data_IF_194208974422
#
_entry.id   IF_194208974422
#
_cell.length_a   1.000
_cell.length_b   1.000
_cell.length_c   1.000
_cell.angle_alpha   90.00
_cell.angle_beta   90.00
_cell.angle_gamma   90.00
#
_symmetry.space_group_name_H-M   'P 1'
#
loop_
_entity.id
_entity.type
_entity.pdbx_description
1 polymer ?
#
# COMPACT_ATOMS: atom_id res chain seq x y z
N UNK A 1 5.13 43.43 -10.43
CA UNK A 1 3.89 41.84 -10.05
C UNK A 1 3.44 40.88 -10.54
N UNK A 2 4.82 40.16 -11.04
CA UNK A 2 3.93 39.11 -11.96
C UNK A 2 2.69 38.08 -11.52
N UNK A 3 1.55 38.10 -12.63
CA UNK A 3 0.69 37.33 -12.55
C UNK A 3 1.03 35.74 -12.13
N UNK A 4 0.23 35.42 -10.94
CA UNK A 4 0.01 34.20 -10.01
C UNK A 4 -0.79 33.52 -11.56
N UNK A 5 0.21 32.04 -11.42
CA UNK A 5 0.11 31.04 -12.21
C UNK A 5 -1.77 30.94 -12.18
N UNK A 6 -2.34 30.22 -13.05
CA UNK A 6 -4.04 29.63 -12.95
C UNK A 6 -3.68 28.38 -12.22
N UNK A 7 -4.63 28.31 -11.53
CA UNK A 7 -4.44 26.49 -10.66
C UNK A 7 -5.01 25.39 -11.26
N UNK A 8 -3.64 24.91 -12.51
CA UNK A 8 -2.84 24.07 -12.95
C UNK A 8 -2.76 22.72 -12.02
N UNK A 9 -2.55 22.89 -10.87
CA UNK A 9 -2.63 22.49 -9.42
C UNK A 9 -2.75 21.69 -8.34
N UNK A 10 -4.43 22.05 -8.52
CA UNK A 10 -5.83 21.15 -7.65
C UNK A 10 -6.03 19.78 -8.01
N UNK A 11 -5.42 19.55 -9.48
CA UNK A 11 -5.48 17.92 -9.82
C UNK A 11 -4.29 17.38 -9.64
N UNK A 12 -3.69 18.01 -8.70
CA UNK A 12 -2.86 16.56 -8.17
C UNK A 12 -3.37 15.30 -7.87
N UNK A 13 -3.52 14.30 -8.94
CA UNK A 13 -3.56 13.22 -8.65
C UNK A 13 -3.17 12.62 -7.62
N UNK A 14 -4.33 12.65 -6.46
CA UNK A 14 -4.97 11.34 -5.65
C UNK A 14 -3.55 10.26 -6.08
N UNK A 15 -2.30 10.33 -5.62
CA UNK A 15 -1.26 8.84 -6.27
C UNK A 15 -2.19 7.30 -6.37
N UNK A 16 -3.10 6.87 -6.86
CA UNK A 16 -3.72 5.79 -6.98
C UNK A 16 -3.06 4.74 -6.22
N UNK A 17 -3.24 3.77 -5.16
CA UNK A 17 -2.60 3.66 -4.28
C UNK A 17 -1.93 2.00 -4.73
N UNK A 18 -1.11 1.88 -5.22
CA UNK A 18 -0.31 0.66 -5.80
C UNK A 18 0.17 -0.36 -4.76
N UNK A 19 -0.47 -1.67 -4.87
CA UNK A 19 -0.32 -2.79 -3.83
C UNK A 19 0.42 -3.90 -5.00
N UNK A 20 1.57 -4.62 -5.01
CA UNK A 20 1.61 -5.68 -5.47
C UNK A 20 2.55 -6.50 -5.03
N UNK A 21 2.37 -7.83 -4.92
CA UNK A 21 3.29 -8.75 -4.25
C UNK A 21 3.80 -9.96 -5.53
N UNK A 22 5.04 -10.11 -5.00
CA UNK A 22 5.68 -11.33 -5.66
C UNK A 22 6.49 -12.50 -4.91
N UNK A 23 6.45 -13.61 -5.41
CA UNK A 23 7.06 -14.75 -4.85
C UNK A 23 8.42 -14.58 -4.99
N UNK A 24 9.20 -14.58 -3.65
CA UNK A 24 10.87 -14.46 -3.53
C UNK A 24 11.19 -16.01 -3.48
N UNK A 25 10.60 -17.39 -3.75
CA UNK A 25 11.05 -18.84 -3.10
C UNK A 25 11.02 -18.75 -2.08
N UNK A 26 11.49 -19.75 -1.28
CA UNK A 26 11.92 -20.35 -0.09
C UNK A 26 11.07 -20.22 0.98
N UNK A 27 9.46 -20.55 0.27
CA UNK A 27 8.26 -19.99 1.49
C UNK A 27 8.61 -18.16 1.50
N UNK A 28 8.92 -17.30 0.95
CA UNK A 28 9.28 -16.21 1.03
C UNK A 28 7.82 -15.11 -0.31
N UNK A 29 7.78 -14.09 0.81
CA UNK A 29 7.02 -13.34 -0.36
C UNK A 29 7.60 -11.74 -0.04
N UNK A 30 7.24 -10.90 -0.86
CA UNK A 30 7.60 -9.66 -0.57
C UNK A 30 6.32 -8.81 -1.35
N UNK A 31 5.90 -8.03 -0.47
CA UNK A 31 4.91 -7.10 -1.20
C UNK A 31 5.35 -5.66 -1.01
N UNK A 32 5.03 -4.42 -2.25
CA UNK A 32 5.44 -3.51 -2.23
C UNK A 32 4.14 -2.54 -2.18
N UNK A 33 3.73 -1.56 -1.52
CA UNK A 33 3.22 -1.05 -1.26
C UNK A 33 3.41 0.61 -1.24
N UNK A 34 2.58 1.59 -2.35
CA UNK A 34 2.71 3.04 -2.85
C UNK A 34 1.78 3.54 -2.44
N UNK A 35 1.83 5.09 -2.33
CA UNK A 35 0.47 6.17 -1.87
C UNK A 35 -0.16 6.26 -0.58
N UNK A 36 -1.56 6.55 -0.50
CA UNK A 36 -2.03 6.58 1.01
C UNK A 36 -2.79 4.73 1.34
N UNK A 37 -2.42 4.75 2.49
CA UNK A 37 -2.89 3.58 3.04
C UNK A 37 -4.17 3.83 4.30
N UNK A 38 -5.26 3.90 3.24
CA UNK A 38 -6.55 4.97 3.96
C UNK A 38 -7.66 3.59 4.50
N UNK A 39 -8.46 3.94 4.98
CA UNK A 39 -9.87 2.97 4.65
C UNK A 39 -10.59 2.48 3.41
N UNK A 40 -10.05 3.77 2.59
CA UNK A 40 -10.32 3.17 1.12
C UNK A 40 -9.44 1.89 0.35
N UNK A 41 -8.49 2.21 0.56
CA UNK A 41 -7.21 1.22 0.49
C UNK A 41 -6.87 -0.07 1.16
N UNK A 42 -6.88 0.10 2.55
CA UNK A 42 -7.35 -1.17 2.92
C UNK A 42 -7.50 -2.22 2.81
N UNK A 43 -8.87 -2.55 1.93
CA UNK A 43 -9.16 -3.43 1.58
C UNK A 43 -8.68 -3.83 0.39
N UNK A 44 -8.06 -3.52 -0.53
CA UNK A 44 -7.05 -3.61 -1.47
C UNK A 44 -5.58 -4.46 -0.68
N UNK A 45 -5.10 -3.67 -0.18
CA UNK A 45 -3.82 -4.06 0.88
C UNK A 45 -4.02 -5.53 1.65
N UNK A 46 -5.34 -6.17 1.93
CA UNK A 46 -5.07 -7.03 2.97
C UNK A 46 -5.53 -7.94 1.96
N UNK A 47 -6.57 -7.91 0.75
CA UNK A 47 -6.47 -8.82 -0.20
C UNK A 47 -5.40 -9.23 -0.80
N UNK A 48 -4.40 -8.30 -0.99
CA UNK A 48 -2.92 -8.74 -1.92
C UNK A 48 -1.59 -9.47 -0.53
N UNK A 49 -2.19 -8.92 0.68
CA UNK A 49 -1.39 -9.95 2.14
C UNK A 49 -2.24 -11.22 2.03
N UNK A 50 -3.25 -11.49 1.70
CA UNK A 50 -3.85 -12.44 1.95
C UNK A 50 -3.11 -13.68 1.01
N UNK A 51 -3.12 -13.39 -0.46
CA UNK A 51 -2.56 -13.73 -1.36
C UNK A 51 -1.44 -14.26 -1.43
N UNK A 52 -0.24 -12.90 -1.14
CA UNK A 52 1.28 -13.78 -0.61
C UNK A 52 1.34 -14.40 0.64
N UNK A 53 0.49 -14.30 1.31
CA UNK A 53 0.44 -15.45 2.54
C UNK A 53 0.09 -16.69 2.19
N UNK A 54 -0.83 -16.34 1.50
CA UNK A 54 -1.29 -17.91 0.70
C UNK A 54 -0.26 -18.97 0.37
N UNK A 55 0.81 -18.13 -0.35
CA UNK A 55 2.20 -18.72 -1.21
C UNK A 55 3.23 -18.88 -0.47
N UNK A 56 3.22 -17.96 0.68
CA UNK A 56 4.45 -18.10 1.66
C UNK A 56 4.52 -17.90 3.09
N UNK A 57 5.31 -18.65 3.76
CA UNK A 57 5.46 -18.66 4.95
C UNK A 57 6.11 -16.86 5.68
N UNK A 58 7.16 -16.47 4.91
CA UNK A 58 6.92 -15.22 5.34
C UNK A 58 7.02 -13.91 4.46
N UNK A 59 7.02 -12.99 5.30
CA UNK A 59 5.98 -11.65 4.30
C UNK A 59 7.03 -10.75 4.46
N UNK A 60 7.50 -9.71 3.38
CA UNK A 60 8.09 -8.49 3.43
C UNK A 60 7.21 -7.83 2.67
N UNK A 61 7.03 -6.45 3.81
CA UNK A 61 6.19 -5.18 3.45
C UNK A 61 6.79 -4.25 3.47
N UNK A 62 7.08 -3.95 2.30
CA UNK A 62 7.59 -2.27 1.55
C UNK A 62 6.92 -1.59 1.40
N UNK A 63 6.74 -0.55 2.45
CA UNK A 63 6.17 1.06 2.68
C UNK A 63 6.98 1.93 2.79
N UNK A 64 8.11 1.90 1.75
CA UNK A 64 8.96 3.08 1.50
C UNK A 64 8.20 3.91 1.07
N UNK A 65 7.56 3.52 -0.09
CA UNK A 65 6.79 4.55 -0.54
C UNK A 65 5.24 4.90 -0.23
N UNK A 66 4.92 4.37 0.95
CA UNK A 66 3.94 4.50 1.03
C UNK A 66 3.90 6.27 1.69
N UNK A 67 2.61 7.01 1.57
CA UNK A 67 3.21 8.58 2.11
C UNK A 67 1.87 9.27 2.74
N UNK A 68 0.79 8.57 3.17
CA UNK A 68 0.10 8.49 4.47
C UNK A 68 -0.69 7.31 4.79
N UNK A 69 -0.75 7.06 6.26
CA UNK A 69 -1.26 5.64 7.16
C UNK A 69 -2.33 6.41 8.15
N UNK A 70 -3.02 5.35 7.99
CA UNK A 70 -4.51 5.37 9.10
C UNK A 70 -4.71 4.38 10.03
N UNK A 71 -5.01 3.83 11.03
CA UNK A 71 -5.31 2.99 11.80
C UNK A 71 -5.79 1.93 11.40
N UNK A 72 -6.65 2.42 10.23
CA UNK A 72 -7.60 1.22 9.86
C UNK A 72 -6.60 0.16 8.62
N UNK A 73 -5.17 1.29 8.15
CA UNK A 73 -4.39 0.69 7.12
C UNK A 73 -3.32 0.13 8.15
N UNK A 74 -2.85 0.48 9.50
CA UNK A 74 -2.36 -0.39 10.35
C UNK A 74 -2.95 -1.87 10.29
N UNK A 75 -4.09 -1.70 11.14
CA UNK A 75 -5.09 -2.84 11.56
C UNK A 75 -5.14 -4.05 10.39
N UNK A 76 -5.56 -3.64 9.05
CA UNK A 76 -5.26 -4.56 7.60
C UNK A 76 -4.32 -5.47 7.94
N UNK A 77 -2.55 -4.22 8.33
CA UNK A 77 -1.36 -5.30 8.11
C UNK A 77 -1.52 -6.03 9.45
N UNK A 78 -1.84 -5.79 10.52
CA UNK A 78 -2.16 -6.84 11.95
C UNK A 78 -3.06 -7.88 11.70
N UNK A 79 -4.34 -7.39 10.97
CA UNK A 79 -5.01 -9.03 10.67
C UNK A 79 -4.49 -9.93 9.70
N UNK A 80 -3.70 -9.37 8.85
CA UNK A 80 -3.08 -10.12 7.69
C UNK A 80 -2.11 -10.93 8.21
N UNK A 81 -0.90 -10.65 9.60
CA UNK A 81 -0.17 -11.51 10.24
C UNK A 81 -0.56 -12.29 11.51
N UNK A 82 -2.15 -12.41 11.98
CA UNK A 82 -2.64 -13.13 12.71
C UNK A 82 -3.49 -13.92 12.07
N UNK A 83 -2.77 -14.78 10.84
CA UNK A 83 -3.16 -16.15 10.22
C UNK A 83 -3.96 -17.24 11.03
#
# INVERSE_FOLDING_TARGET
MAPVPPPAATAARRAAFSCRWRDEGHAAASVRAAGELDAATSRQLAGVLREALGSAQVLLLDVREVTFGDSRGVRAILDAAHV
#
